data_IF_827943882532
#
_entry.id   IF_827943882532
#
_cell.length_a   1.000
_cell.length_b   1.000
_cell.length_c   1.000
_cell.angle_alpha   90.00
_cell.angle_beta   90.00
_cell.angle_gamma   90.00
#
_symmetry.space_group_name_H-M   'P 1'
#
loop_
_entity.id
_entity.type
_entity.pdbx_description
1 polymer ?
#
# COMPACT_ATOMS: atom_id res chain seq x y z
N UNK A 1 -7.57 -2.72 4.40
CA UNK A 1 -7.65 -4.34 5.29
C UNK A 1 -7.79 -5.07 3.96
N UNK A 2 -6.62 -6.36 4.45
CA UNK A 2 -6.88 -7.53 3.65
C UNK A 2 -6.70 -8.95 4.28
N UNK A 3 -7.33 -9.97 3.63
CA UNK A 3 -7.50 -11.20 3.99
C UNK A 3 -5.98 -12.03 2.86
N UNK A 4 -4.82 -12.40 4.25
CA UNK A 4 -4.18 -13.51 3.19
C UNK A 4 -4.85 -14.91 3.03
N UNK A 5 -4.06 -15.55 2.21
CA UNK A 5 -4.33 -16.91 1.78
C UNK A 5 -5.14 -17.51 3.20
N UNK A 6 -4.46 -17.40 4.16
CA UNK A 6 -4.79 -18.23 5.90
C UNK A 6 -5.48 -17.97 5.80
N UNK A 7 -6.63 -17.10 5.45
CA UNK A 7 -8.02 -16.25 5.75
C UNK A 7 -7.42 -15.33 6.93
N UNK A 8 -6.36 -14.68 7.47
CA UNK A 8 -6.10 -13.84 8.48
C UNK A 8 -6.15 -12.43 7.91
N UNK A 9 -7.30 -11.75 8.05
CA UNK A 9 -7.29 -10.67 8.10
C UNK A 9 -6.15 -9.18 9.06
N UNK A 10 -5.23 -8.62 7.71
CA UNK A 10 -4.53 -7.50 8.00
C UNK A 10 -5.34 -6.25 7.61
N UNK A 11 -5.18 -5.60 9.01
CA UNK A 11 -5.50 -4.26 8.72
C UNK A 11 -3.97 -3.00 9.20
N UNK A 12 -4.40 -1.88 8.50
CA UNK A 12 -3.11 -0.93 8.66
C UNK A 12 -3.54 0.24 8.92
N UNK A 13 -2.90 1.43 9.66
CA UNK A 13 -2.89 2.41 10.25
C UNK A 13 -1.50 3.31 10.18
N UNK A 14 -1.77 4.68 9.35
CA UNK A 14 -0.37 5.36 9.60
C UNK A 14 -0.56 5.91 10.54
N UNK A 15 0.56 6.55 11.80
CA UNK A 15 0.47 7.23 12.75
C UNK A 15 1.03 8.82 12.34
N UNK A 16 0.06 9.60 11.98
CA UNK A 16 0.59 11.31 11.84
C UNK A 16 1.89 11.91 12.48
N UNK A 17 2.20 11.12 13.91
CA UNK A 17 3.05 11.60 14.78
C UNK A 17 4.68 11.04 14.14
N UNK A 18 4.52 9.45 13.18
CA UNK A 18 5.54 9.01 13.27
C UNK A 18 5.44 8.37 12.11
N UNK A 19 5.41 8.83 10.85
CA UNK A 19 4.94 8.26 9.64
C UNK A 19 5.74 6.88 8.81
N UNK A 20 7.13 6.95 9.88
CA UNK A 20 7.41 5.87 9.12
C UNK A 20 7.05 4.50 9.82
N UNK A 21 6.59 4.63 11.27
CA UNK A 21 6.07 3.76 11.78
C UNK A 21 4.42 3.27 12.09
N UNK A 22 4.00 2.23 10.76
CA UNK A 22 2.50 2.22 10.96
C UNK A 22 2.15 1.16 11.69
N UNK A 23 0.62 1.36 12.43
CA UNK A 23 0.14 0.40 12.86
C UNK A 23 -0.03 -0.95 12.10
N UNK A 24 -0.17 -2.00 12.56
CA UNK A 24 -0.73 -3.66 12.01
C UNK A 24 -1.17 -4.19 12.84
N UNK A 25 -2.43 -4.65 12.75
CA UNK A 25 -2.71 -5.58 13.76
C UNK A 25 -3.47 -6.53 12.43
N UNK A 26 -4.00 -7.81 13.62
CA UNK A 26 -4.66 -8.94 12.78
C UNK A 26 -5.28 -9.42 13.28
N UNK A 27 -6.60 -9.89 12.91
CA UNK A 27 -7.63 -10.80 13.29
C UNK A 27 -7.72 -11.90 12.74
N UNK A 28 -7.97 -13.26 13.56
CA UNK A 28 -7.92 -14.65 13.08
C UNK A 28 -9.49 -15.24 13.40
N UNK A 29 -10.61 -14.13 13.36
CA UNK A 29 -12.07 -14.16 13.43
C UNK A 29 -13.13 -13.43 12.83
N UNK A 30 -12.23 -13.03 11.20
CA UNK A 30 -13.55 -12.17 10.47
C UNK A 30 -13.69 -10.68 11.18
N UNK A 31 -12.50 -10.28 11.71
CA UNK A 31 -12.62 -8.43 12.62
C UNK A 31 -13.73 -9.01 14.00
N UNK A 32 -14.05 -10.15 14.77
CA UNK A 32 -14.30 -9.88 15.62
C UNK A 32 -14.08 -9.96 16.71
N UNK A 33 -12.40 -10.22 16.86
CA UNK A 33 -11.41 -10.06 17.74
C UNK A 33 -10.04 -9.88 16.90
N UNK A 34 -9.27 -8.70 17.79
CA UNK A 34 -8.15 -8.28 17.18
C UNK A 34 -7.07 -8.41 18.26
N UNK A 35 -5.32 -9.18 17.61
CA UNK A 35 -4.68 -8.98 18.30
C UNK A 35 -3.72 -7.80 18.65
N UNK A 36 -2.83 -7.63 19.67
CA UNK A 36 -2.33 -6.41 19.75
C UNK A 36 -1.15 -5.72 18.51
N UNK A 37 -1.46 -4.70 18.40
CA UNK A 37 -1.14 -4.18 17.31
C UNK A 37 0.57 -3.90 17.66
N UNK A 38 1.20 -4.01 16.34
CA UNK A 38 2.55 -3.72 16.08
C UNK A 38 2.96 -2.91 15.25
N UNK A 39 4.36 -2.17 15.43
CA UNK A 39 4.90 -1.12 14.17
C UNK A 39 5.41 -2.07 13.20
N UNK A 40 5.12 -1.48 11.83
CA UNK A 40 5.78 -1.44 10.74
C UNK A 40 6.63 -0.70 10.62
N UNK A 41 7.77 -0.19 10.07
CA UNK A 41 8.59 0.66 9.74
C UNK A 41 8.82 0.28 8.25
N UNK A 42 8.60 1.56 7.82
CA UNK A 42 8.25 2.21 6.22
C UNK A 42 9.22 3.30 6.36
N UNK A 43 10.32 3.30 5.73
CA UNK A 43 11.37 4.01 5.37
C UNK A 43 10.92 5.42 4.74
N UNK A 44 10.24 5.44 3.96
CA UNK A 44 9.60 6.81 3.10
C UNK A 44 8.24 7.32 3.71
N UNK A 45 7.58 6.79 5.15
CA UNK A 45 6.57 7.02 5.62
C UNK A 45 5.43 6.19 4.86
N UNK A 46 4.48 6.17 5.31
CA UNK A 46 3.16 6.86 4.57
C UNK A 46 2.15 6.83 5.43
N UNK A 47 1.27 7.40 4.18
CA UNK A 47 -0.04 8.27 4.85
C UNK A 47 -1.49 7.54 3.48
N UNK A 48 -2.37 7.41 4.23
CA UNK A 48 -3.27 6.72 3.85
C UNK A 48 -2.95 5.79 3.05
N UNK A 49 -2.76 4.55 3.85
CA UNK A 49 -2.65 3.47 3.34
C UNK A 49 -3.34 2.64 2.23
N UNK A 50 -3.16 2.06 1.29
CA UNK A 50 -3.79 0.87 0.84
C UNK A 50 -3.32 -0.48 0.34
N UNK A 51 -3.70 -1.41 1.06
CA UNK A 51 -2.56 -2.90 0.93
C UNK A 51 -3.47 -4.09 -0.14
N UNK A 52 -2.87 -4.55 -1.02
CA UNK A 52 -3.78 -5.52 -1.48
C UNK A 52 -2.40 -6.89 -1.39
N UNK A 53 -2.92 -8.35 -1.87
CA UNK A 53 -2.00 -9.06 -2.08
C UNK A 53 -1.88 -9.97 -3.35
N UNK A 54 -1.03 -9.89 -4.21
CA UNK A 54 -0.92 -10.10 -5.50
C UNK A 54 -0.21 -11.15 -5.42
N UNK A 55 -0.48 -12.89 -6.21
CA UNK A 55 0.59 -14.11 -6.31
C UNK A 55 1.23 -14.22 -4.90
N UNK A 56 0.93 -13.93 -4.26
CA UNK A 56 1.78 -14.01 -2.54
C UNK A 56 2.26 -13.16 -2.08
N UNK A 57 2.58 -12.13 -2.51
CA UNK A 57 3.36 -10.49 -1.95
C UNK A 57 2.29 -9.54 -1.73
N UNK A 58 2.61 -9.13 -0.39
CA UNK A 58 1.62 -7.97 0.05
C UNK A 58 2.28 -6.34 -1.04
N UNK A 59 1.76 -5.92 -1.44
CA UNK A 59 1.78 -4.48 -2.13
C UNK A 59 0.83 -3.85 -1.43
N UNK A 60 1.83 -2.44 -0.77
CA UNK A 60 1.40 -1.29 0.19
C UNK A 60 1.74 -0.05 -0.72
N UNK A 61 0.74 0.82 -1.07
CA UNK A 61 0.89 1.93 -1.54
C UNK A 61 0.37 3.43 -0.76
N UNK A 62 0.75 4.37 -1.37
CA UNK A 62 0.27 5.44 -0.24
C UNK A 62 1.03 6.64 -0.09
N UNK A 63 0.88 7.58 0.09
CA UNK A 63 1.44 9.02 0.26
C UNK A 63 2.63 9.47 1.23
N UNK A 64 3.70 8.98 0.78
CA UNK A 64 4.70 9.21 1.49
C UNK A 64 5.19 10.42 2.49
N UNK A 65 6.38 10.33 3.48
CA UNK A 65 6.32 11.65 4.31
C UNK A 65 6.00 12.85 4.38
N UNK A 66 4.81 13.62 5.25
CA UNK A 66 4.50 14.94 4.83
C UNK A 66 3.37 14.92 3.89
N UNK A 67 2.81 13.74 3.08
CA UNK A 67 2.23 13.91 2.12
C UNK A 67 2.83 14.59 0.58
N UNK A 68 4.04 14.91 0.44
CA UNK A 68 4.72 15.17 -0.86
C UNK A 68 5.04 14.30 -1.91
N UNK A 69 5.02 12.50 -1.54
CA UNK A 69 5.32 11.62 -2.63
C UNK A 69 4.03 10.73 -3.01
N UNK A 70 4.42 9.90 -3.51
CA UNK A 70 3.75 8.10 -3.89
C UNK A 70 4.88 7.63 -4.14
N UNK A 71 4.29 6.46 -3.06
CA UNK A 71 5.19 5.42 -2.52
C UNK A 71 4.63 4.04 -2.60
N UNK A 72 5.28 2.83 -2.56
CA UNK A 72 5.15 1.70 -2.99
C UNK A 72 6.21 0.71 -2.06
N UNK A 73 5.77 0.36 -1.25
CA UNK A 73 6.40 -1.13 -0.93
C UNK A 73 5.72 -2.47 -1.11
N UNK A 74 6.70 -3.51 -0.78
CA UNK A 74 6.39 -5.04 -0.95
C UNK A 74 6.61 -5.44 0.93
N UNK A 75 6.18 -6.56 0.76
CA UNK A 75 6.57 -7.68 1.79
C UNK A 75 6.05 -8.86 1.56
N UNK A 76 6.48 -9.87 1.86
CA UNK A 76 5.88 -11.66 2.25
C UNK A 76 5.48 -11.48 3.51
N UNK A 77 5.40 -11.05 4.40
CA UNK A 77 4.70 -11.50 5.79
C UNK A 77 3.39 -10.60 6.20
N UNK A 78 4.00 -9.43 5.50
CA UNK A 78 2.57 -8.30 5.96
C UNK A 78 3.73 -7.25 7.06
N UNK A 79 4.00 -7.54 7.49
CA UNK A 79 4.72 -6.70 8.98
C UNK A 79 5.97 -6.33 8.50
N UNK A 80 7.28 -7.05 7.86
CA UNK A 80 8.32 -6.31 7.31
C UNK A 80 8.17 -6.32 5.86
N UNK A 81 8.52 -4.64 5.84
CA UNK A 81 8.51 -4.32 4.32
C UNK A 81 9.83 -3.96 3.82
N UNK A 82 10.00 -3.79 2.47
CA UNK A 82 11.02 -3.47 1.89
C UNK A 82 11.30 -2.01 1.83
N UNK A 83 12.38 -1.54 1.06
CA UNK A 83 13.09 0.18 1.41
C UNK A 83 12.12 0.88 0.58
N UNK A 84 10.47 0.35 -0.11
CA UNK A 84 10.11 0.94 -0.79
C UNK A 84 10.61 1.93 -2.09
N UNK A 85 10.25 1.92 -3.04
CA UNK A 85 10.00 2.72 -4.55
C UNK A 85 9.19 4.40 -4.26
N UNK A 86 9.85 5.21 -4.77
CA UNK A 86 9.09 6.64 -4.76
C UNK A 86 8.76 6.10 -6.40
N UNK A 87 7.41 6.56 -6.40
CA UNK A 87 6.27 6.46 -8.09
C UNK A 87 5.83 7.62 -8.21
N UNK A 88 6.06 8.74 -7.79
CA UNK A 88 6.49 9.93 -8.10
C UNK A 88 6.60 10.78 -6.45
N UNK A 89 7.52 12.24 -7.05
CA UNK A 89 8.04 12.86 -5.84
C UNK A 89 7.41 14.47 -6.22
N UNK A 90 7.21 14.85 -4.76
CA UNK A 90 7.32 16.54 -4.79
C UNK A 90 6.40 17.25 -5.71
N UNK A 91 5.23 16.86 -6.03
CA UNK A 91 4.24 17.51 -6.94
C UNK A 91 2.72 18.32 -5.95
N UNK A 92 3.15 18.22 -4.87
CA UNK A 92 2.06 18.66 -3.72
C UNK A 92 1.38 17.66 -3.48
N UNK A 93 0.08 17.98 -2.45
CA UNK A 93 -0.60 18.03 -1.41
C UNK A 93 -1.67 16.56 -2.07
N UNK A 94 -1.62 15.79 -2.89
CA UNK A 94 -2.41 14.75 -3.56
C UNK A 94 -2.36 13.54 -3.15
N UNK A 95 -2.26 12.60 -4.51
CA UNK A 95 -1.65 10.98 -4.05
C UNK A 95 -2.63 10.23 -3.17
N UNK A 96 -4.15 10.79 -3.52
CA UNK A 96 -4.73 9.89 -2.92
C UNK A 96 -5.14 8.82 -3.87
N UNK A 97 -5.23 7.70 -3.32
CA UNK A 97 -4.90 6.02 -3.82
C UNK A 97 -6.22 5.47 -3.64
N UNK A 98 -6.65 4.39 -5.06
CA UNK A 98 -7.54 3.04 -4.52
C UNK A 98 -6.85 1.85 -5.88
N UNK A 99 -6.72 0.52 -5.61
CA UNK A 99 -6.11 -0.13 -6.08
C UNK A 99 -7.14 -1.06 -6.04
N UNK A 100 -7.07 -1.99 -7.48
CA UNK A 100 -8.17 -3.12 -7.46
C UNK A 100 -6.93 -4.37 -8.01
N UNK A 101 -7.47 -5.31 -7.45
CA UNK A 101 -6.13 -6.86 -8.12
C UNK A 101 -7.51 -7.47 -9.68
N UNK A 102 -6.82 -7.59 -10.39
CA UNK A 102 -7.03 -8.31 -11.36
C UNK A 102 -6.83 -9.89 -12.31
N UNK A 103 -7.34 -10.32 -12.63
CA UNK A 103 -6.69 -11.40 -13.91
C UNK A 103 -5.99 -10.39 -14.50
N UNK A 104 -4.75 -11.26 -14.95
CA UNK A 104 -3.57 -11.29 -16.02
C UNK A 104 -4.20 -11.76 -16.86
N UNK A 105 -4.95 -11.34 -18.28
CA UNK A 105 -4.91 -12.09 -19.18
C UNK A 105 -3.93 -13.02 -20.21
N UNK A 106 -2.63 -12.39 -19.41
CA UNK A 106 -1.13 -13.43 -19.61
C UNK A 106 -1.22 -14.75 -18.42
N UNK A 107 -2.09 -14.49 -17.60
CA UNK A 107 -1.71 -15.16 -16.41
C UNK A 107 -1.11 -14.63 -15.07
N UNK A 108 -1.40 -15.16 -13.85
CA UNK A 108 -1.27 -14.35 -12.78
C UNK A 108 -1.98 -13.68 -12.65
N UNK A 109 -1.87 -12.56 -11.54
CA UNK A 109 -2.82 -11.81 -10.86
C UNK A 109 -1.72 -10.30 -11.68
N UNK A 110 -2.78 -8.58 -11.27
CA UNK A 110 -2.02 -7.79 -11.17
C UNK A 110 -2.99 -6.69 -10.82
N UNK A 111 -2.90 -5.60 -9.95
CA UNK A 111 -2.90 -4.54 -9.54
C UNK A 111 -3.01 -3.63 -10.18
N UNK A 112 -4.25 -3.01 -10.34
CA UNK A 112 -4.21 -1.88 -10.85
C UNK A 112 -4.31 -0.81 -9.94
N UNK A 113 -3.63 0.28 -9.92
CA UNK A 113 -3.49 1.50 -9.40
C UNK A 113 -3.74 2.59 -9.74
N UNK A 114 -4.99 3.66 -9.18
CA UNK A 114 -5.48 4.69 -9.34
C UNK A 114 -5.13 5.89 -8.16
N UNK A 115 -4.62 7.06 -8.99
CA UNK A 115 -4.13 7.80 -7.98
C UNK A 115 -4.42 9.18 -8.38
N UNK A 116 -4.78 10.18 -7.72
CA UNK A 116 -4.79 11.87 -7.46
C UNK A 116 -3.20 12.37 -8.26
N UNK A 117 -3.06 13.13 -9.04
CA UNK A 117 -1.77 14.05 -9.18
C UNK A 117 -1.79 15.44 -9.56
N UNK A 118 -1.13 16.58 -9.06
CA UNK A 118 -1.89 17.85 -8.70
C UNK A 118 -0.80 17.91 -10.38
N UNK A 119 -1.43 18.95 -11.40
CA UNK A 119 -0.80 19.39 -12.26
C UNK A 119 -0.73 21.10 -12.50
N UNK A 120 -1.57 21.30 -11.80
CA UNK A 120 -1.71 23.17 -11.49
C UNK A 120 -2.15 22.94 -10.02
N UNK A 121 -1.97 24.20 -9.50
CA UNK A 121 -2.38 24.35 -8.02
C UNK A 121 -3.63 24.16 -7.39
N UNK A 122 -4.81 23.81 -7.68
CA UNK A 122 -5.72 23.53 -7.82
C UNK A 122 -6.73 22.52 -8.45
N UNK A 123 -5.79 21.64 -9.79
CA UNK A 123 -6.16 20.74 -10.61
C UNK A 123 -5.79 20.10 -10.73
N UNK A 124 -6.54 18.53 -10.64
CA UNK A 124 -5.79 17.11 -10.13
C UNK A 124 -6.25 16.34 -11.45
N UNK A 125 -5.42 15.75 -11.75
CA UNK A 125 -5.94 14.93 -12.94
C UNK A 125 -5.43 13.10 -11.77
N UNK A 126 -6.56 12.25 -12.77
CA UNK A 126 -6.70 10.98 -12.07
C UNK A 126 -5.23 9.81 -13.03
N UNK A 127 -4.48 9.28 -12.64
CA UNK A 127 -3.89 8.85 -13.24
C UNK A 127 -4.05 7.78 -13.20
N UNK A 128 -3.33 6.71 -13.55
CA UNK A 128 -3.67 5.09 -13.21
C UNK A 128 -2.36 4.32 -13.89
N UNK A 129 -1.78 3.26 -12.87
CA UNK A 129 -0.64 1.82 -13.46
C UNK A 129 -1.13 0.61 -13.36
N UNK A 130 -0.32 -0.17 -13.74
CA UNK A 130 -0.03 -1.44 -13.01
C UNK A 130 1.01 -1.67 -12.89
N UNK A 131 0.62 -2.68 -11.49
CA UNK A 131 1.49 -3.22 -10.95
C UNK A 131 1.17 -5.05 -11.18
N UNK A 132 2.50 -5.33 -11.75
CA UNK A 132 2.76 -7.18 -11.68
C UNK A 132 4.01 -7.40 -10.92
N UNK A 133 3.90 -8.32 -10.31
CA UNK A 133 5.01 -9.27 -9.25
C UNK A 133 5.98 -9.95 -10.33
N UNK A 134 6.97 -9.93 -10.66
CA UNK A 134 7.99 -10.73 -11.68
C UNK A 134 8.74 -11.59 -10.39
N UNK A 135 8.68 -12.74 -10.82
CA UNK A 135 9.94 -13.80 -10.05
C UNK A 135 11.04 -14.09 -10.93
N UNK A 136 12.06 -13.98 -10.76
CA UNK A 136 13.06 -14.23 -10.51
C UNK A 136 12.95 -15.77 -10.54
N UNK A 137 13.54 -16.10 -11.87
CA UNK A 137 13.74 -17.78 -11.88
C UNK A 137 15.27 -17.60 -12.00
#
# INVERSE_FOLDING_TARGET
MIFDDDGILHAYAYDINNEENMDHIISRDCGKSWEKSQKCFVSKGIRNPQVNIIDGVFVLQGRGSKGKSFVMYTSLDGQNWDEGVYLEKEKGACYYSNSVVLNDPEGGKRLLVQFSDTYESSRVNVMHMWVKIMHNS
#
